data_IF_098128397083
#
_entry.id   IF_098128397083
#
_cell.length_a   1.000
_cell.length_b   1.000
_cell.length_c   1.000
_cell.angle_alpha   90.00
_cell.angle_beta   90.00
_cell.angle_gamma   90.00
#
_symmetry.space_group_name_H-M   'P 1'
#
loop_
_entity.id
_entity.type
_entity.pdbx_description
1 polymer ?
#
# COMPACT_ATOMS: atom_id res chain seq x y z
N UNK A 1 -26.46 -9.29 -4.37
CA UNK A 1 -26.33 -7.95 -5.93
C UNK A 1 -25.28 -9.30 -6.80
N UNK A 2 -26.08 -9.05 -7.88
CA UNK A 2 -25.44 -9.67 -9.27
C UNK A 2 -23.78 -8.76 -9.41
N UNK A 3 -23.19 -9.64 -9.16
CA UNK A 3 -21.47 -8.73 -9.30
C UNK A 3 -21.93 -8.15 -10.85
N UNK A 4 -20.99 -7.12 -11.11
CA UNK A 4 -20.91 -6.58 -12.64
C UNK A 4 -19.73 -7.26 -12.99
N UNK A 5 -18.61 -7.16 -12.08
CA UNK A 5 -17.02 -7.96 -13.11
C UNK A 5 -17.44 -9.48 -13.44
N UNK A 6 -18.12 -10.21 -12.68
CA UNK A 6 -17.86 -11.76 -12.41
C UNK A 6 -18.87 -12.20 -13.30
N UNK A 7 -18.72 -13.62 -13.53
CA UNK A 7 -19.73 -14.55 -14.40
C UNK A 7 -19.55 -15.83 -13.41
N UNK A 8 -19.89 -16.51 -13.07
CA UNK A 8 -20.10 -18.10 -12.13
C UNK A 8 -18.83 -18.14 -11.17
N UNK A 9 -18.22 -16.90 -10.81
CA UNK A 9 -17.50 -16.85 -9.60
C UNK A 9 -15.88 -16.27 -10.36
N UNK A 10 -15.92 -16.27 -11.84
CA UNK A 10 -14.88 -16.25 -12.24
C UNK A 10 -14.99 -14.50 -12.88
N UNK A 11 -13.64 -13.81 -13.41
CA UNK A 11 -13.69 -12.27 -13.88
C UNK A 11 -14.17 -12.52 -15.21
N UNK A 12 -14.46 -11.50 -15.61
CA UNK A 12 -15.31 -11.65 -17.35
C UNK A 12 -13.89 -11.29 -18.07
N UNK A 13 -13.54 -11.71 -18.97
CA UNK A 13 -11.99 -11.56 -19.52
C UNK A 13 -11.80 -10.43 -20.32
N UNK A 14 -13.00 -9.24 -20.13
CA UNK A 14 -12.56 -8.01 -20.54
C UNK A 14 -12.11 -7.19 -19.32
N UNK A 15 -12.34 -7.80 -17.91
CA UNK A 15 -12.08 -6.68 -16.67
C UNK A 15 -10.39 -6.70 -16.62
N UNK A 16 -9.82 -7.61 -16.83
CA UNK A 16 -8.05 -7.16 -16.49
C UNK A 16 -7.63 -6.28 -17.51
N UNK A 17 -8.01 -6.47 -18.93
CA UNK A 17 -7.51 -5.71 -19.96
C UNK A 17 -7.94 -4.33 -19.74
N UNK A 18 -9.42 -4.47 -19.27
CA UNK A 18 -10.03 -2.68 -19.13
C UNK A 18 -9.39 -2.12 -17.87
N UNK A 19 -9.22 -3.14 -16.77
CA UNK A 19 -7.94 -1.94 -15.82
C UNK A 19 -6.84 -1.80 -16.03
N UNK A 20 -5.92 -2.84 -16.49
CA UNK A 20 -4.38 -2.26 -17.19
C UNK A 20 -4.77 -1.19 -18.54
N UNK A 21 -5.58 -1.05 -18.84
CA UNK A 21 -5.77 0.19 -19.91
C UNK A 21 -5.62 1.34 -19.02
N UNK A 22 -6.94 1.41 -18.09
CA UNK A 22 -7.14 2.58 -17.25
C UNK A 22 -5.98 3.00 -16.01
N UNK A 23 -5.10 1.89 -15.97
CA UNK A 23 -3.77 2.40 -15.92
C UNK A 23 -2.65 2.52 -16.65
N UNK A 24 -2.59 2.15 -17.59
CA UNK A 24 -1.72 3.09 -18.97
C UNK A 24 -2.69 4.48 -19.35
N UNK A 25 -3.60 4.64 -18.86
CA UNK A 25 -4.30 6.12 -19.22
C UNK A 25 -3.94 7.07 -18.02
N UNK A 26 -4.26 6.67 -16.90
CA UNK A 26 -3.58 7.19 -15.73
C UNK A 26 -1.94 7.59 -15.55
N UNK A 27 -1.62 6.92 -16.13
CA UNK A 27 -0.03 6.85 -16.17
C UNK A 27 0.44 7.84 -17.30
N UNK A 28 -0.01 7.60 -18.08
CA UNK A 28 -0.24 8.87 -19.42
C UNK A 28 0.06 10.25 -19.23
N UNK A 29 -1.64 10.09 -18.44
CA UNK A 29 -1.73 11.61 -17.96
C UNK A 29 -1.23 11.87 -17.08
N UNK A 30 -0.47 11.11 -16.09
CA UNK A 30 0.03 11.44 -15.03
C UNK A 30 1.52 11.61 -15.38
N UNK A 31 2.02 11.25 -16.89
CA UNK A 31 3.02 12.15 -17.50
C UNK A 31 2.76 13.42 -17.65
N UNK A 32 1.72 14.28 -18.32
CA UNK A 32 1.66 15.09 -18.95
C UNK A 32 1.21 16.22 -17.89
N UNK A 33 0.32 15.97 -17.03
CA UNK A 33 -0.31 16.37 -15.76
C UNK A 33 0.62 16.77 -14.91
N UNK A 34 1.02 17.74 -14.62
CA UNK A 34 1.99 18.33 -13.23
C UNK A 34 2.70 20.04 -13.11
N UNK A 35 3.43 20.27 -12.35
CA UNK A 35 4.18 21.90 -12.40
C UNK A 35 4.77 22.47 -13.59
N UNK A 36 5.68 21.45 -14.25
CA UNK A 36 6.29 21.92 -15.45
C UNK A 36 5.24 21.10 -16.37
N UNK A 37 4.93 22.33 -17.22
CA UNK A 37 4.23 21.84 -18.88
C UNK A 37 5.26 21.20 -19.93
N UNK A 38 4.87 20.22 -19.76
CA UNK A 38 5.64 18.82 -20.98
C UNK A 38 4.68 18.44 -22.02
N UNK A 39 4.66 18.69 -22.85
CA UNK A 39 3.85 18.46 -24.11
C UNK A 39 3.49 17.25 -24.29
N UNK A 40 2.60 16.27 -25.08
CA UNK A 40 2.67 15.69 -25.40
C UNK A 40 3.63 14.79 -26.34
N UNK A 41 4.26 15.76 -27.48
CA UNK A 41 5.33 15.28 -27.80
C UNK A 41 6.67 15.47 -27.51
N UNK A 42 7.23 15.97 -26.36
CA UNK A 42 8.18 16.34 -25.95
C UNK A 42 8.23 14.88 -25.10
N UNK A 43 7.06 14.16 -24.49
CA UNK A 43 7.13 12.94 -23.59
C UNK A 43 7.28 11.94 -24.82
N UNK A 44 6.68 11.59 -26.02
CA UNK A 44 7.17 11.19 -26.95
C UNK A 44 8.53 11.23 -27.46
N UNK A 45 8.65 12.32 -28.07
CA UNK A 45 10.47 12.37 -28.34
C UNK A 45 11.64 12.07 -27.33
N UNK A 46 10.79 12.13 -25.77
CA UNK A 46 12.15 11.56 -24.77
C UNK A 46 12.24 10.18 -24.89
N UNK A 47 11.31 9.61 -25.14
CA UNK A 47 10.95 8.14 -25.06
C UNK A 47 11.50 7.68 -26.27
N UNK A 48 11.18 7.75 -27.93
CA UNK A 48 11.65 7.43 -28.81
C UNK A 48 13.26 7.62 -28.61
N UNK A 49 14.50 9.05 -28.29
CA UNK A 49 15.52 9.12 -27.50
C UNK A 49 16.01 8.00 -26.97
N UNK A 50 15.28 8.06 -25.60
CA UNK A 50 15.26 6.68 -24.46
C UNK A 50 15.91 5.17 -25.12
N UNK A 51 14.72 4.89 -26.14
CA UNK A 51 14.44 3.32 -26.29
C UNK A 51 14.56 3.18 -27.88
N UNK A 52 14.65 4.32 -28.57
CA UNK A 52 14.74 3.57 -29.97
C UNK A 52 15.78 5.07 -30.93
N UNK A 53 16.82 5.51 -30.01
CA UNK A 53 17.86 6.62 -30.50
C UNK A 53 17.47 7.48 -31.49
N UNK A 54 16.04 7.95 -31.04
CA UNK A 54 15.56 9.37 -31.77
C UNK A 54 16.29 10.28 -31.22
N UNK A 55 16.37 11.97 -31.98
CA UNK A 55 17.14 13.21 -31.14
C UNK A 55 16.83 13.68 -29.96
N UNK A 56 17.93 14.08 -29.14
CA UNK A 56 18.08 14.32 -28.31
C UNK A 56 17.22 15.11 -27.96
N UNK A 57 16.39 15.51 -26.57
CA UNK A 57 15.83 16.23 -26.03
C UNK A 57 15.94 17.65 -25.30
N UNK A 58 15.42 18.04 -25.24
CA UNK A 58 16.13 19.33 -24.04
C UNK A 58 16.28 18.52 -22.49
N UNK A 59 17.72 18.65 -22.00
CA UNK A 59 18.07 18.37 -20.71
C UNK A 59 16.87 18.10 -19.42
N UNK A 60 15.73 19.29 -19.52
CA UNK A 60 14.95 19.58 -18.47
C UNK A 60 13.79 18.64 -19.20
N UNK A 61 13.21 18.33 -20.19
CA UNK A 61 12.32 17.54 -20.57
C UNK A 61 12.72 16.06 -20.25
N UNK A 62 13.78 15.70 -20.52
CA UNK A 62 14.42 13.98 -20.37
C UNK A 62 14.35 14.21 -18.90
N UNK A 63 15.09 15.08 -17.73
CA UNK A 63 14.76 14.86 -15.87
C UNK A 63 13.13 14.98 -15.61
N UNK A 64 12.26 15.87 -16.05
CA UNK A 64 10.86 15.67 -15.99
C UNK A 64 10.28 14.41 -16.09
N UNK A 65 10.29 13.61 -17.24
CA UNK A 65 10.31 12.37 -17.46
C UNK A 65 10.90 11.25 -16.75
N UNK A 66 11.78 11.73 -16.73
CA UNK A 66 12.72 10.08 -16.40
C UNK A 66 13.16 10.44 -14.61
N UNK A 67 13.26 11.52 -14.59
CA UNK A 67 14.45 11.29 -12.91
C UNK A 67 13.06 11.86 -12.22
N UNK A 68 11.99 12.55 -12.42
CA UNK A 68 10.73 12.68 -11.68
C UNK A 68 9.73 12.32 -11.40
N UNK A 69 9.00 12.14 -12.81
CA UNK A 69 7.79 11.34 -13.09
C UNK A 69 7.37 10.16 -13.20
N UNK A 70 8.54 9.21 -13.83
CA UNK A 70 8.56 7.89 -14.71
C UNK A 70 8.67 7.30 -12.63
N UNK A 71 9.74 7.21 -11.46
CA UNK A 71 9.86 6.47 -10.70
C UNK A 71 8.49 6.86 -10.04
N UNK A 72 7.63 8.21 -9.78
CA UNK A 72 6.56 8.58 -9.10
C UNK A 72 5.66 7.28 -9.48
N UNK A 73 5.43 7.35 -10.96
CA UNK A 73 4.43 6.80 -11.30
C UNK A 73 4.55 5.39 -11.16
N UNK A 74 6.06 4.76 -11.19
CA UNK A 74 6.43 3.48 -10.71
C UNK A 74 5.88 2.92 -9.80
N UNK A 75 6.27 3.89 -8.15
CA UNK A 75 6.07 3.81 -6.91
C UNK A 75 4.52 3.32 -6.68
N UNK A 76 3.68 4.87 -6.98
CA UNK A 76 2.73 4.43 -7.39
C UNK A 76 1.76 3.47 -7.35
N UNK A 77 2.22 2.61 -8.41
CA UNK A 77 2.00 1.33 -9.17
C UNK A 77 1.95 0.33 -7.92
N UNK A 78 3.04 0.16 -7.06
CA UNK A 78 3.71 -0.78 -6.28
C UNK A 78 2.57 -0.25 -5.27
N UNK A 79 2.81 0.80 -4.52
CA UNK A 79 2.17 1.07 -3.40
C UNK A 79 1.07 1.44 -3.29
N UNK A 80 0.06 1.49 -4.43
CA UNK A 80 -1.52 1.44 -4.55
C UNK A 80 -1.67 -0.15 -4.70
N UNK A 81 -1.54 -1.10 -5.92
CA UNK A 81 -1.34 -2.46 -5.61
C UNK A 81 -1.00 -3.00 -4.46
N UNK A 82 0.01 -3.21 -4.25
CA UNK A 82 0.58 -3.74 -2.88
C UNK A 82 -0.21 -3.36 -1.61
N UNK A 83 -0.59 -2.43 -1.24
CA UNK A 83 -1.51 -1.92 -0.03
C UNK A 83 -2.75 -2.44 -0.28
N UNK A 84 -3.54 -2.92 -1.56
CA UNK A 84 -4.91 -2.96 -1.89
C UNK A 84 -5.00 -4.59 -1.80
N UNK A 85 -3.91 -4.98 -2.34
CA UNK A 85 -3.56 -6.67 -2.16
C UNK A 85 -3.22 -7.06 -0.77
N UNK A 86 -2.53 -6.06 0.11
CA UNK A 86 -2.30 -7.04 1.58
C UNK A 86 -3.53 -6.24 2.32
N UNK A 87 -4.18 -5.00 2.20
CA UNK A 87 -5.64 -5.16 2.79
C UNK A 87 -6.78 -6.16 2.37
N UNK A 88 -6.86 -6.47 1.03
CA UNK A 88 -7.84 -7.67 0.81
C UNK A 88 -7.04 -9.10 1.42
N UNK A 89 -6.49 -9.15 1.66
CA UNK A 89 -5.92 -10.44 1.95
C UNK A 89 -5.99 -10.41 3.85
N UNK A 90 -5.84 -9.35 4.70
CA UNK A 90 -6.38 -8.86 5.89
C UNK A 90 -7.38 -9.14 6.15
N UNK A 91 -8.60 -8.38 5.05
CA UNK A 91 -9.78 -8.65 5.56
C UNK A 91 -10.23 -9.87 5.46
N UNK A 92 -10.29 -10.66 4.46
CA UNK A 92 -10.43 -12.21 4.23
C UNK A 92 -9.89 -12.92 5.38
N UNK A 93 -8.45 -12.83 6.05
CA UNK A 93 -7.78 -13.34 6.90
C UNK A 93 -8.70 -13.27 7.80
N UNK A 94 -9.35 -12.11 8.70
CA UNK A 94 -9.80 -12.21 9.40
C UNK A 94 -11.62 -12.05 9.95
N UNK A 95 -11.98 -12.53 8.26
CA UNK A 95 -13.03 -12.02 8.05
C UNK A 95 -13.60 -10.74 8.55
N UNK A 96 -13.06 -9.37 8.26
CA UNK A 96 -13.41 -7.85 8.89
C UNK A 96 -13.05 -7.12 7.79
N UNK A 97 -14.17 -6.54 7.32
CA UNK A 97 -13.64 -5.90 6.42
C UNK A 97 -12.92 -4.44 6.45
N UNK A 98 -12.69 -3.97 7.86
CA UNK A 98 -12.37 -3.55 8.22
C UNK A 98 -10.51 -3.61 8.80
N UNK A 99 -10.23 -4.69 8.74
CA UNK A 99 -9.12 -5.26 8.97
C UNK A 99 -7.79 -4.98 8.09
N UNK A 100 -6.74 -4.56 8.15
CA UNK A 100 -5.69 -3.62 7.55
C UNK A 100 -4.42 -4.16 8.33
N UNK A 101 -3.39 -4.27 7.54
CA UNK A 101 -1.53 -4.94 7.91
C UNK A 101 -1.93 -3.88 9.41
N UNK A 102 -2.46 -2.41 9.27
CA UNK A 102 -1.75 -1.39 10.26
C UNK A 102 -2.24 -2.10 11.63
N UNK A 103 -3.39 -2.74 11.58
CA UNK A 103 -4.01 -3.34 12.90
C UNK A 103 -2.57 -4.00 13.83
N UNK A 104 -1.69 -4.56 13.18
CA UNK A 104 -1.03 -5.00 13.64
C UNK A 104 0.50 -4.75 14.38
N UNK A 105 0.42 -3.27 14.05
CA UNK A 105 1.54 -2.36 14.92
C UNK A 105 2.39 -1.63 13.90
N UNK A 106 2.49 -2.18 12.79
CA UNK A 106 3.45 -2.42 11.56
C UNK A 106 3.91 -1.33 11.33
N UNK A 107 2.75 -0.85 10.50
CA UNK A 107 2.99 1.03 10.17
C UNK A 107 3.49 2.06 11.09
N UNK A 108 3.71 1.95 12.49
CA UNK A 108 3.81 2.15 13.55
C UNK A 108 5.40 1.94 14.10
N UNK A 109 5.90 0.62 13.93
CA UNK A 109 7.28 0.28 14.08
C UNK A 109 8.11 0.99 12.85
N UNK A 110 7.66 0.90 11.52
CA UNK A 110 8.10 1.17 10.38
C UNK A 110 8.46 2.49 10.95
N UNK A 111 7.69 3.45 10.89
CA UNK A 111 7.92 4.47 11.45
C UNK A 111 9.00 4.83 12.34
N UNK A 112 8.48 4.25 13.40
CA UNK A 112 9.65 4.43 14.41
C UNK A 112 11.21 3.95 13.83
N UNK A 113 11.45 3.19 13.12
CA UNK A 113 12.76 2.88 12.90
C UNK A 113 13.12 4.15 11.39
N UNK A 114 12.28 4.62 10.85
CA UNK A 114 12.52 5.88 10.08
C UNK A 114 12.87 6.93 10.67
N UNK A 115 12.35 7.23 12.13
CA UNK A 115 12.48 8.27 12.78
C UNK A 115 13.75 8.39 13.57
N UNK A 116 14.27 7.25 13.74
CA UNK A 116 15.15 7.19 14.49
C UNK A 116 16.43 6.92 13.59
N UNK A 117 16.45 6.67 12.34
CA UNK A 117 17.32 6.93 11.21
C UNK A 117 17.65 8.25 10.79
N UNK A 118 16.30 9.05 10.70
CA UNK A 118 16.76 10.49 10.57
C UNK A 118 17.06 11.09 11.62
N UNK A 119 17.05 10.91 12.99
CA UNK A 119 17.38 11.56 14.18
C UNK A 119 18.62 11.38 14.11
N UNK A 120 19.16 10.21 13.14
CA UNK A 120 21.15 10.17 13.16
C UNK A 120 21.47 10.23 11.87
N UNK A 121 20.55 11.55 11.54
CA UNK A 121 21.28 11.70 9.52
C UNK A 121 21.69 11.09 8.91
N UNK A 122 20.89 9.82 8.90
CA UNK A 122 21.09 8.44 7.72
C UNK A 122 20.71 9.37 6.63
N UNK A 123 21.50 8.47 5.79
CA UNK A 123 20.98 8.47 4.31
C UNK A 123 19.65 8.01 3.73
N UNK A 124 18.53 8.59 2.89
CA UNK A 124 17.64 7.91 2.29
C UNK A 124 17.24 6.39 2.38
N UNK A 125 18.71 6.00 1.85
CA UNK A 125 18.76 4.07 1.82
C UNK A 125 18.71 4.03 3.62
N UNK A 126 19.59 3.87 4.17
CA UNK A 126 19.80 4.08 5.39
C UNK A 126 18.16 4.31 6.30
N UNK A 127 17.29 5.22 6.00
CA UNK A 127 16.17 5.65 6.74
C UNK A 127 15.01 4.20 5.95
N UNK A 128 15.20 3.72 4.48
CA UNK A 128 14.31 2.88 4.18
C UNK A 128 14.72 1.43 4.68
N UNK A 129 16.07 1.33 5.04
CA UNK A 129 16.64 -0.24 5.45
C UNK A 129 16.03 -0.08 7.24
N UNK A 130 16.21 1.09 7.65
CA UNK A 130 16.02 0.67 9.12
C UNK A 130 14.08 0.64 9.22
N UNK A 131 13.33 1.55 8.29
CA UNK A 131 12.05 1.67 8.83
C UNK A 131 11.75 0.22 8.18
N UNK A 132 12.06 -0.52 6.99
CA UNK A 132 12.13 -2.07 6.86
C UNK A 132 12.15 -2.38 8.18
N UNK A 133 13.55 -2.77 8.44
CA UNK A 133 13.50 -3.98 9.32
C UNK A 133 12.84 -3.32 11.10
N UNK A 134 12.68 -2.18 11.16
CA UNK A 134 11.57 -2.18 12.58
C UNK A 134 10.47 -2.44 12.17
N UNK A 135 9.91 -2.36 10.85
CA UNK A 135 8.33 -2.59 10.67
C UNK A 135 8.50 -4.33 10.67
N UNK A 136 9.11 -4.80 10.21
CA UNK A 136 9.41 -6.71 10.54
C UNK A 136 9.76 -6.88 11.86
N UNK A 137 10.70 -6.04 12.23
CA UNK A 137 10.95 -6.42 13.76
C UNK A 137 9.34 -6.31 15.20
N UNK A 138 8.91 -5.22 14.57
CA UNK A 138 7.28 -5.03 15.17
C UNK A 138 6.17 -5.82 15.07
N UNK A 139 6.05 -6.61 13.97
CA UNK A 139 5.03 -7.71 13.36
C UNK A 139 5.81 -9.25 14.48
N UNK A 140 7.02 -9.33 13.82
CA UNK A 140 8.04 -10.20 14.41
C UNK A 140 7.28 -10.45 16.39
N UNK A 141 7.33 -9.17 17.03
CA UNK A 141 6.92 -8.95 18.42
C UNK A 141 5.67 -8.64 18.80
N UNK A 142 4.92 -8.42 18.25
CA UNK A 142 3.52 -8.65 17.90
C UNK A 142 2.99 -9.87 18.10
N UNK A 143 3.36 -10.82 16.98
CA UNK A 143 3.24 -12.33 16.43
C UNK A 143 3.54 -12.98 17.70
N UNK A 144 5.13 -12.79 18.25
CA UNK A 144 5.60 -13.59 19.41
C UNK A 144 4.34 -13.62 20.93
N UNK A 145 4.21 -11.58 21.18
CA UNK A 145 3.28 -11.37 22.53
C UNK A 145 1.36 -12.33 22.22
N UNK A 146 1.21 -12.46 20.94
CA UNK A 146 0.01 -12.84 20.76
C UNK A 146 -0.10 -14.48 20.65
N UNK A 147 0.85 -15.19 21.19
CA UNK A 147 0.72 -16.56 20.74
C UNK A 147 0.03 -17.00 22.07
N UNK A 148 -0.93 -17.85 21.84
CA UNK A 148 -1.48 -18.80 23.15
C UNK A 148 -0.58 -19.56 23.95
N UNK A 149 -0.79 -19.47 25.10
CA UNK A 149 0.07 -21.11 25.67
C UNK A 149 -0.13 -22.23 25.20
N UNK A 150 -1.24 -22.34 24.39
CA UNK A 150 -1.18 -23.56 23.63
C UNK A 150 -0.78 -23.74 22.13
N UNK A 151 -0.11 -22.31 21.71
CA UNK A 151 0.50 -22.42 20.51
C UNK A 151 -0.64 -22.26 19.50
N UNK A 152 -2.05 -22.02 19.61
CA UNK A 152 -2.78 -21.98 18.68
C UNK A 152 -2.90 -20.04 18.54
N UNK A 153 -2.89 -20.12 17.17
CA UNK A 153 -2.88 -18.82 16.43
C UNK A 153 -4.90 -18.15 16.89
N UNK A 154 -4.20 -17.49 17.73
CA UNK A 154 -5.81 -16.47 18.21
C UNK A 154 -5.98 -15.38 17.36
N UNK A 155 -7.04 -15.20 16.50
CA UNK A 155 -7.28 -13.79 15.67
C UNK A 155 -7.36 -12.96 16.93
N UNK A 156 -7.99 -12.29 17.68
CA UNK A 156 -8.45 -11.66 18.71
C UNK A 156 -7.42 -11.34 19.53
N UNK A 157 -6.06 -12.29 20.35
CA UNK A 157 -5.11 -12.03 20.51
C UNK A 157 -4.11 -11.54 20.03
N UNK A 158 -4.33 -11.77 18.62
CA UNK A 158 -3.25 -10.81 17.72
C UNK A 158 -3.48 -9.33 17.26
N UNK A 159 -4.85 -9.07 17.21
CA UNK A 159 -5.57 -7.57 16.76
C UNK A 159 -5.48 -6.74 18.29
N UNK A 160 -5.51 -7.48 19.40
CA UNK A 160 -5.40 -6.71 20.67
C UNK A 160 -3.48 -6.92 20.69
N UNK A 161 -2.65 -7.64 21.05
CA UNK A 161 -1.54 -7.10 21.12
C UNK A 161 -0.98 -5.98 19.76
N UNK A 162 -1.55 -6.09 18.33
CA UNK A 162 -1.45 -5.06 17.67
C UNK A 162 -1.56 -3.56 18.07
N UNK A 163 -2.87 -3.64 18.67
CA UNK A 163 -2.59 -2.17 19.32
C UNK A 163 -2.62 -1.77 20.25
N UNK A 164 -1.64 -3.00 21.41
CA UNK A 164 -0.96 -2.68 22.29
C UNK A 164 0.69 -2.04 21.94
N UNK A 165 1.18 -3.06 20.82
CA UNK A 165 2.17 -2.41 19.98
C UNK A 165 2.27 -1.36 19.38
N UNK A 166 1.33 -0.99 18.58
CA UNK A 166 0.61 0.54 17.91
C UNK A 166 0.86 1.44 19.11
N UNK A 167 0.04 1.34 20.21
CA UNK A 167 0.20 2.27 20.98
C UNK A 167 1.17 2.90 21.62
N UNK A 168 2.14 1.47 22.10
CA UNK A 168 3.94 1.45 22.42
C UNK A 168 4.73 2.30 21.32
N UNK A 169 4.61 1.73 20.19
CA UNK A 169 4.84 2.69 19.22
C UNK A 169 5.11 4.18 18.95
N UNK A 170 3.64 4.26 18.83
CA UNK A 170 3.30 5.44 18.81
C UNK A 170 3.64 6.52 19.82
N UNK A 171 3.89 6.27 21.25
CA UNK A 171 4.23 6.79 22.63
C UNK A 171 5.67 6.79 22.53
N UNK A 172 6.68 6.15 21.53
CA UNK A 172 8.06 5.87 21.42
C UNK A 172 8.44 7.32 19.75
N UNK A 173 7.08 7.39 19.32
CA UNK A 173 7.62 8.58 18.35
C UNK A 173 7.48 9.54 18.75
N UNK A 174 6.65 9.98 19.62
CA UNK A 174 6.35 11.02 20.85
C UNK A 174 7.19 11.72 21.32
N UNK A 175 8.32 10.54 22.07
CA UNK A 175 9.24 11.00 22.75
C UNK A 175 10.26 11.29 21.85
N UNK A 176 10.56 10.53 20.58
CA UNK A 176 11.63 10.66 19.29
C UNK A 176 11.33 12.43 18.96
N UNK A 177 10.11 12.54 18.44
CA UNK A 177 9.76 13.91 18.31
C UNK A 177 9.90 14.66 19.40
N UNK A 178 9.74 14.89 20.38
CA UNK A 178 10.26 15.56 21.82
C UNK A 178 12.09 15.93 21.55
N UNK A 179 12.47 15.02 21.38
CA UNK A 179 13.83 15.30 21.04
C UNK A 179 14.62 15.95 19.89
N UNK A 180 14.13 16.00 18.57
CA UNK A 180 14.17 16.04 18.01
C UNK A 180 14.30 18.09 18.10
N UNK A 181 15.26 18.47 16.75
CA UNK A 181 15.72 19.84 16.52
C UNK A 181 14.16 20.28 16.30
N UNK A 182 13.72 21.41 16.54
CA UNK A 182 12.63 22.21 16.33
C UNK A 182 12.39 22.46 14.93
N UNK A 183 13.70 23.28 14.54
CA UNK A 183 13.61 23.72 13.61
C UNK A 183 14.37 23.20 12.20
N UNK A 184 14.63 21.97 12.40
CA UNK A 184 15.25 21.33 10.83
C UNK A 184 15.05 19.71 11.59
N UNK A 185 14.57 19.10 12.25
CA UNK A 185 14.77 17.69 12.17
C UNK A 185 13.21 17.50 12.27
N UNK A 186 12.40 17.72 13.39
CA UNK A 186 11.12 18.06 13.51
C UNK A 186 10.06 18.40 12.57
N UNK A 187 10.92 19.30 11.64
CA UNK A 187 9.54 19.50 10.27
C UNK A 187 9.63 18.26 9.26
N UNK A 188 10.85 17.79 9.06
CA UNK A 188 11.22 16.95 8.08
C UNK A 188 10.51 15.39 8.89
N UNK A 189 10.65 15.01 9.81
CA UNK A 189 9.92 13.76 10.33
C UNK A 189 8.65 14.16 10.13
N UNK A 190 8.27 15.37 10.90
CA UNK A 190 6.61 15.40 10.55
C UNK A 190 6.28 15.31 9.01
N UNK A 191 6.81 16.03 7.84
CA UNK A 191 6.70 15.75 6.57
C UNK A 191 6.71 14.12 6.09
N UNK A 192 7.77 13.61 6.67
CA UNK A 192 7.94 11.95 6.37
C UNK A 192 6.85 10.85 6.58
N UNK A 193 6.44 11.43 8.19
CA UNK A 193 5.54 10.77 8.29
C UNK A 193 3.86 11.21 7.71
N UNK A 194 3.67 12.02 7.32
CA UNK A 194 2.42 12.27 6.72
C UNK A 194 2.32 11.76 5.12
N UNK A 195 3.70 11.18 4.61
CA UNK A 195 3.94 10.01 3.25
C UNK A 195 4.02 10.88 2.15
N UNK A 196 5.19 11.00 1.28
CA UNK A 196 5.51 11.85 0.19
C UNK A 196 5.93 10.64 -0.71
N UNK A 197 5.43 10.89 -1.88
CA UNK A 197 6.60 10.01 -3.56
C UNK A 197 7.40 11.18 -4.07
N UNK A 198 7.86 12.75 -3.31
CA UNK A 198 8.65 13.69 -3.70
C UNK A 198 9.71 13.38 -3.97
N UNK A 199 10.46 12.56 -3.38
CA UNK A 199 11.95 12.20 -2.89
C UNK A 199 12.07 11.08 -3.53
N UNK A 200 11.46 10.19 -4.13
CA UNK A 200 11.84 9.03 -4.04
C UNK A 200 12.20 8.67 -5.81
N UNK A 201 13.52 7.82 -5.56
CA UNK A 201 14.47 7.56 -6.32
C UNK A 201 14.67 6.03 -6.89
N UNK A 202 15.15 5.55 -8.12
CA UNK A 202 15.00 4.44 -8.07
C UNK A 202 15.99 3.51 -7.70
N UNK A 203 17.25 4.12 -6.91
CA UNK A 203 17.55 3.24 -5.75
C UNK A 203 16.61 2.93 -4.47
N UNK A 204 15.86 3.69 -4.28
CA UNK A 204 14.53 2.91 -3.31
C UNK A 204 13.90 2.59 -4.06
N UNK A 205 13.46 2.46 -5.18
CA UNK A 205 12.64 1.52 -5.76
C UNK A 205 13.62 0.28 -5.96
N UNK A 206 14.65 0.28 -6.53
CA UNK A 206 15.07 -1.18 -6.46
C UNK A 206 15.39 -1.80 -5.11
N UNK A 207 15.33 -1.48 -3.28
CA UNK A 207 15.30 -1.85 -2.27
C UNK A 207 14.24 -1.84 -2.13
N UNK A 208 12.99 -1.27 -2.33
CA UNK A 208 11.37 -1.75 -1.61
C UNK A 208 10.93 -2.85 -2.62
N UNK A 209 11.07 -2.29 -4.22
CA UNK A 209 9.73 -3.21 -5.53
C UNK A 209 10.10 -4.88 -4.64
N UNK A 210 11.18 -5.48 -4.86
CA UNK A 210 11.37 -6.50 -4.65
C UNK A 210 10.48 -6.88 -3.49
N UNK A 211 10.57 -6.56 -2.46
CA UNK A 211 9.74 -6.81 -1.54
C UNK A 211 8.25 -7.20 -1.28
N UNK A 212 7.55 -5.53 -2.23
CA UNK A 212 6.46 -5.49 -2.53
C UNK A 212 6.03 -6.82 -3.34
N UNK A 213 7.20 -7.23 -4.94
CA UNK A 213 6.73 -7.82 -5.57
C UNK A 213 6.53 -8.99 -5.05
N UNK A 214 7.15 -9.47 -4.36
CA UNK A 214 7.62 -10.91 -3.53
C UNK A 214 6.00 -11.64 -2.68
N UNK A 215 5.89 -10.50 -1.89
CA UNK A 215 4.38 -10.61 -1.26
C UNK A 215 3.30 -10.39 -2.07
N UNK A 216 2.96 -9.44 -3.03
CA UNK A 216 2.15 -9.91 -4.28
C UNK A 216 2.18 -10.71 -4.95
N UNK A 217 2.91 -11.42 -5.20
CA UNK A 217 2.79 -12.68 -6.17
C UNK A 217 2.51 -14.16 -5.07
N UNK A 218 2.88 -13.62 -3.60
CA UNK A 218 2.46 -14.64 -2.39
C UNK A 218 0.86 -14.77 -2.42
N UNK A 219 0.43 -13.59 -2.48
CA UNK A 219 -0.97 -13.48 -1.88
C UNK A 219 -1.93 -13.59 -3.26
N UNK A 220 -1.48 -13.28 -4.13
CA UNK A 220 -2.18 -13.96 -5.31
C UNK A 220 -1.79 -15.27 -6.27
N UNK A 221 -0.91 -15.77 -5.67
CA UNK A 221 -0.82 -17.70 -5.45
C UNK A 221 -1.56 -18.12 -4.53
N UNK A 222 -1.62 -17.64 -3.77
CA UNK A 222 -2.58 -17.61 -2.30
C UNK A 222 -3.99 -17.66 -2.47
N UNK A 223 -4.66 -16.66 -2.91
CA UNK A 223 -5.76 -15.89 -3.54
C UNK A 223 -6.81 -16.92 -3.17
N UNK A 224 -6.82 -18.30 -3.49
CA UNK A 224 -7.83 -19.68 -3.46
C UNK A 224 -7.98 -19.80 -2.30
N UNK A 225 -6.80 -19.86 -1.26
CA UNK A 225 -6.87 -20.88 -0.12
C UNK A 225 -7.52 -19.10 0.84
N UNK A 226 -7.22 -18.37 0.63
CA UNK A 226 -7.93 -17.28 1.15
C UNK A 226 -9.61 -17.30 1.16
N UNK A 227 -10.35 -18.17 0.71
CA UNK A 227 -11.96 -18.52 0.39
C UNK A 227 -12.24 -19.53 1.45
N UNK A 228 -11.03 -20.35 1.31
CA UNK A 228 -11.01 -21.17 2.86
C UNK A 228 -10.95 -20.35 4.19
N UNK A 229 -10.23 -19.84 4.16
CA UNK A 229 -9.69 -19.46 5.59
C UNK A 229 -10.61 -18.58 6.32
N UNK A 230 -11.86 -18.10 5.20
CA UNK A 230 -12.94 -17.48 5.74
C UNK A 230 -14.03 -18.27 6.13
N UNK A 231 -13.70 -19.21 5.96
CA UNK A 231 -14.57 -20.37 6.54
C UNK A 231 -14.35 -20.93 8.05
N UNK A 232 -15.04 -21.43 8.91
CA UNK A 232 -14.80 -22.04 10.11
C UNK A 232 -13.37 -22.90 10.12
N UNK A 233 -12.84 -22.90 11.10
CA UNK A 233 -11.38 -23.55 10.78
C UNK A 233 -11.46 -25.17 10.99
N UNK A 234 -12.96 -25.66 11.49
CA UNK A 234 -12.92 -27.36 11.30
C UNK A 234 -13.27 -27.06 9.68
N UNK A 235 -14.09 -26.62 9.24
CA UNK A 235 -14.74 -26.50 7.83
C UNK A 235 -12.91 -26.57 6.94
N UNK A 236 -12.24 -25.58 6.80
CA UNK A 236 -11.05 -25.17 6.24
C UNK A 236 -10.04 -26.58 6.52
N UNK A 237 -9.82 -27.14 7.66
CA UNK A 237 -9.26 -28.21 7.76
C UNK A 237 -9.55 -29.52 7.15
N UNK A 238 -10.66 -29.69 7.11
CA UNK A 238 -11.45 -30.65 6.58
C UNK A 238 -11.31 -30.46 5.03
N UNK A 239 -11.05 -29.58 4.56
CA UNK A 239 -10.46 -29.31 2.71
C UNK A 239 -8.76 -29.45 2.86
N UNK A 240 -8.20 -29.84 4.06
CA UNK A 240 -6.90 -30.33 3.99
C UNK A 240 -5.79 -28.90 3.97
N UNK A 241 -6.43 -28.23 4.49
CA UNK A 241 -5.36 -26.75 4.21
C UNK A 241 -5.10 -26.96 5.73
N UNK A 242 -3.61 -26.16 6.02
CA UNK A 242 -3.09 -25.92 7.12
C UNK A 242 -3.47 -24.27 7.01
N UNK A 243 -4.14 -24.36 8.02
CA UNK A 243 -4.94 -23.15 8.27
C UNK A 243 -3.33 -22.22 9.24
N UNK A 244 -3.24 -22.82 10.07
CA UNK A 244 -1.81 -22.15 10.88
C UNK A 244 -0.78 -21.31 9.85
N UNK A 245 -0.56 -22.40 9.12
CA UNK A 245 0.68 -22.28 7.84
C UNK A 245 0.12 -21.08 6.97
N UNK A 246 -0.73 -21.24 6.60
CA UNK A 246 -1.49 -20.06 5.36
C UNK A 246 -1.48 -19.02 5.95
N UNK A 247 -2.23 -18.79 7.35
CA UNK A 247 -2.57 -17.64 7.55
C UNK A 247 -1.42 -17.12 8.19
N UNK A 248 0.22 -17.78 8.49
CA UNK A 248 1.54 -16.42 9.00
C UNK A 248 2.04 -16.42 7.90
N UNK A 249 2.05 -17.40 6.20
CA UNK A 249 2.32 -17.04 5.27
C UNK A 249 1.67 -15.81 4.53
N UNK A 250 0.50 -15.64 4.99
CA UNK A 250 -0.12 -14.21 4.16
C UNK A 250 0.18 -13.54 5.20
N UNK A 251 0.21 -13.15 6.23
CA UNK A 251 0.30 -12.05 7.75
C UNK A 251 1.58 -11.97 6.98
N UNK A 252 2.84 -12.69 6.70
CA UNK A 252 4.13 -11.97 6.75
C UNK A 252 4.51 -11.54 5.40
N UNK A 253 3.45 -11.71 4.15
CA UNK A 253 3.68 -11.59 3.09
C UNK A 253 2.77 -10.04 3.12
N UNK A 254 1.83 -9.80 3.54
CA UNK A 254 1.56 -8.57 4.05
C UNK A 254 1.83 -7.94 4.58
N UNK A 255 2.61 -8.29 5.54
CA UNK A 255 3.18 -7.22 6.32
C UNK A 255 4.98 -6.43 6.01
N UNK A 256 5.10 -7.63 5.19
CA UNK A 256 6.38 -7.21 4.34
C UNK A 256 6.33 -5.95 2.92
N UNK A 257 4.59 -6.38 2.43
CA UNK A 257 4.70 -5.11 1.27
C UNK A 257 3.99 -3.93 2.21
N UNK A 258 3.80 -4.02 3.25
CA UNK A 258 3.19 -2.97 4.17
C UNK A 258 4.39 -1.74 4.63
N UNK A 259 5.02 -3.08 5.28
CA UNK A 259 6.45 -2.39 5.87
C UNK A 259 7.67 -1.61 4.68
N UNK A 260 7.51 -2.21 3.53
CA UNK A 260 8.52 -1.57 2.55
C UNK A 260 7.99 -0.77 1.78
N UNK A 261 6.28 -0.78 1.78
CA UNK A 261 5.55 0.66 1.21
C UNK A 261 5.96 1.67 2.10
N UNK A 262 5.58 1.79 3.33
CA UNK A 262 5.79 2.87 4.34
C UNK A 262 7.24 3.18 4.58
N UNK A 263 8.28 2.26 4.16
CA UNK A 263 9.72 2.73 4.32
C UNK A 263 9.95 3.55 3.51
N UNK A 264 9.45 2.93 2.00
CA UNK A 264 9.62 4.06 0.55
C UNK A 264 8.92 5.72 0.84
N UNK A 265 7.93 5.53 1.24
CA UNK A 265 6.97 6.69 1.54
C UNK A 265 6.25 7.33 2.29
N UNK A 266 7.25 7.13 3.37
CA UNK A 266 5.90 7.11 4.87
C UNK A 266 4.63 6.52 4.69
N UNK A 267 4.05 7.24 5.59
CA UNK A 267 2.95 6.53 5.85
C UNK A 267 1.61 6.98 4.74
N UNK A 268 0.68 6.04 4.58
CA UNK A 268 0.13 5.79 3.20
C UNK A 268 -0.92 5.39 3.73
N UNK A 269 -2.42 6.24 4.17
CA UNK A 269 -3.48 5.24 5.19
C UNK A 269 -4.73 4.85 3.83
N UNK A 270 -5.92 4.63 4.36
CA UNK A 270 -6.90 4.15 3.51
C UNK A 270 -7.31 3.40 2.44
N UNK A 271 -5.83 3.50 1.38
CA UNK A 271 -6.21 2.44 0.31
C UNK A 271 -6.31 1.26 0.70
N UNK A 272 -5.55 0.26 1.26
CA UNK A 272 -5.69 -0.95 1.89
C UNK A 272 -7.26 -1.07 2.43
N UNK A 273 -7.87 -0.32 2.89
CA UNK A 273 -9.38 -0.30 3.05
C UNK A 273 -10.12 -0.06 2.53
N UNK A 274 -9.59 1.30 1.95
CA UNK A 274 -10.73 1.24 0.66
C UNK A 274 -10.92 0.67 -0.87
N UNK A 275 -9.54 0.73 -1.42
CA UNK A 275 -9.98 -0.36 -2.91
C UNK A 275 -10.50 -1.88 -2.45
N UNK A 276 -10.08 -2.32 -1.53
CA UNK A 276 -10.63 -4.21 -1.57
C UNK A 276 -12.10 -4.05 -1.16
N UNK A 277 -12.67 -2.92 -0.61
CA UNK A 277 -13.86 -3.06 -0.55
C UNK A 277 -14.79 -2.52 -1.71
N UNK A 278 -14.61 -1.69 -2.52
CA UNK A 278 -14.82 -1.47 -4.02
C UNK A 278 -14.14 -2.39 -4.67
N UNK A 279 -13.34 -3.60 -4.77
CA UNK A 279 -13.34 -4.15 -5.52
C UNK A 279 -14.30 -5.62 -4.93
N UNK A 280 -14.76 -6.21 -3.65
CA UNK A 280 -15.86 -6.55 -3.52
C UNK A 280 -17.48 -6.18 -3.85
N UNK A 281 -17.60 -5.19 -3.61
CA UNK A 281 -19.07 -4.74 -4.23
C UNK A 281 -18.94 -4.54 -6.10
N UNK A 282 -18.01 -4.77 -6.53
CA UNK A 282 -17.80 -4.86 -7.94
C UNK A 282 -17.79 -6.36 -8.37
N UNK A 283 -16.88 -7.32 -7.66
CA UNK A 283 -16.68 -8.53 -7.77
C UNK A 283 -17.29 -9.53 -7.06
N UNK A 284 -18.07 -8.92 -6.21
CA UNK A 284 -18.62 -10.06 -5.01
C UNK A 284 -17.43 -10.33 -4.07
N UNK A 285 -17.31 -11.68 -3.18
CA UNK A 285 -16.71 -11.52 -1.98
C UNK A 285 -15.29 -12.88 -2.67
N UNK A 286 -15.38 -13.63 -3.87
CA UNK A 286 -14.41 -14.21 -4.49
C UNK A 286 -13.42 -14.12 -4.38
N UNK A 287 -12.07 -14.21 -3.33
CA UNK A 287 -10.78 -13.58 -3.67
C UNK A 287 -10.25 -13.99 -4.75
N UNK A 288 -10.81 -14.84 -5.97
CA UNK A 288 -9.94 -15.23 -7.16
C UNK A 288 -10.34 -13.89 -7.75
N UNK A 289 -11.57 -13.22 -7.45
CA UNK A 289 -11.44 -11.88 -8.37
C UNK A 289 -11.00 -10.65 -7.60
N UNK A 290 -11.48 -10.91 -5.90
CA UNK A 290 -10.96 -9.62 -5.57
C UNK A 290 -10.11 -8.98 -5.35
N UNK A 291 -8.88 -9.97 -5.15
CA UNK A 291 -7.34 -9.86 -4.90
C UNK A 291 -6.30 -9.17 -6.57
N UNK A 292 -6.85 -9.55 -7.50
CA UNK A 292 -6.62 -9.23 -8.92
C UNK A 292 -7.18 -7.58 -9.52
N UNK A 293 -8.40 -7.39 -8.71
CA UNK A 293 -9.25 -6.39 -9.12
C UNK A 293 -8.67 -5.80 -8.19
N UNK A 294 -8.11 -5.69 -6.81
CA UNK A 294 -7.83 -5.01 -5.65
C UNK A 294 -6.57 -4.32 -6.22
N UNK A 295 -5.50 -5.10 -6.83
CA UNK A 295 -4.01 -4.66 -7.70
C UNK A 295 -4.17 -3.79 -8.39
N UNK A 296 -4.79 -4.21 -8.78
CA UNK A 296 -5.04 -3.07 -10.39
C UNK A 296 -5.93 -1.65 -10.29
N UNK A 297 -7.13 -1.74 -9.13
CA UNK A 297 -7.54 -0.73 -9.09
C UNK A 297 -6.75 0.48 -8.12
N UNK A 298 -5.74 -0.16 -7.26
CA UNK A 298 -5.12 0.35 -6.23
C UNK A 298 -4.10 0.98 -6.86
N UNK A 299 -3.27 0.45 -7.55
CA UNK A 299 -2.47 0.70 -8.86
C UNK A 299 -3.04 2.21 -9.77
N UNK A 300 -4.47 2.19 -10.20
CA UNK A 300 -4.82 3.61 -10.60
C UNK A 300 -4.90 4.50 -9.68
N UNK A 301 -5.90 4.19 -8.89
CA UNK A 301 -6.28 4.87 -7.63
C UNK A 301 -4.98 5.83 -6.99
N UNK A 302 -3.50 5.28 -6.74
CA UNK A 302 -2.34 5.94 -6.47
C UNK A 302 -1.38 6.85 -7.68
N UNK A 303 -1.61 6.50 -8.42
CA UNK A 303 -1.68 7.15 -10.22
C UNK A 303 -2.43 8.42 -9.74
N UNK A 304 -3.04 8.41 -9.75
CA UNK A 304 -4.44 9.70 -9.35
C UNK A 304 -4.23 10.85 -8.40
N UNK A 305 -3.67 9.97 -7.12
CA UNK A 305 -3.74 10.47 -5.69
C UNK A 305 -2.50 10.93 -5.88
N UNK A 306 -1.13 10.87 -6.33
CA UNK A 306 -0.03 10.89 -6.51
C UNK A 306 -0.22 12.60 -7.76
N UNK A 307 -1.01 12.03 -8.64
CA UNK A 307 -1.20 13.36 -9.65
C UNK A 307 -1.83 14.69 -9.17
N UNK A 308 -2.72 14.39 -7.92
CA UNK A 308 -3.50 15.47 -7.73
C UNK A 308 -2.47 15.79 -6.44
N UNK A 309 -1.76 14.89 -5.51
CA UNK A 309 -0.79 15.36 -5.02
C UNK A 309 0.00 16.70 -5.13
N UNK A 310 0.84 16.20 -6.16
CA UNK A 310 1.78 17.05 -6.66
C UNK A 310 1.16 18.05 -7.46
N UNK A 311 -0.38 18.51 -7.97
CA UNK A 311 -0.62 19.57 -9.02
C UNK A 311 -1.68 20.88 -8.81
N UNK A 312 -2.38 20.15 -7.69
CA UNK A 312 -3.05 20.94 -6.39
C UNK A 312 -2.79 22.07 -5.79
N UNK A 313 -1.21 21.99 -5.42
CA UNK A 313 -0.93 23.62 -4.71
C UNK A 313 0.88 23.63 -4.76
N UNK A 314 1.12 24.50 -4.56
CA UNK A 314 2.23 24.57 -4.75
C UNK A 314 3.26 23.80 -4.18
N UNK A 315 3.02 24.05 -2.75
CA UNK A 315 3.55 23.08 -2.11
C UNK A 315 3.20 21.09 -2.01
N UNK A 316 3.69 20.39 -2.23
CA UNK A 316 3.02 18.98 -2.37
C UNK A 316 2.19 18.90 -1.37
N UNK A 317 1.17 18.36 -1.64
CA UNK A 317 -0.02 17.88 -0.52
C UNK A 317 0.58 16.67 -0.31
N UNK A 318 0.49 16.04 1.09
CA UNK A 318 1.08 14.96 1.67
C UNK A 318 0.05 13.39 1.21
N UNK A 319 0.20 12.54 1.08
CA UNK A 319 -0.48 11.52 0.30
C UNK A 319 -1.69 10.97 1.31
N UNK A 320 -1.34 10.79 2.54
CA UNK A 320 -1.71 10.53 4.08
C UNK A 320 -3.32 11.05 3.84
N UNK A 321 -3.63 12.69 3.59
CA UNK A 321 -4.24 13.95 3.62
C UNK A 321 -5.00 13.59 2.44
N UNK A 322 -4.34 13.21 1.15
CA UNK A 322 -5.75 13.07 0.57
C UNK A 322 -6.33 11.74 0.14
N UNK A 323 -5.62 11.06 0.77
CA UNK A 323 -6.21 9.56 0.86
C UNK A 323 -7.41 9.80 1.82
N UNK A 324 -7.26 10.39 3.02
CA UNK A 324 -8.19 10.47 4.54
C UNK A 324 -9.43 11.12 3.62
N UNK A 325 -8.91 12.54 2.93
CA UNK A 325 -9.86 13.29 2.45
C UNK A 325 -11.28 12.78 1.42
N UNK A 326 -10.32 11.50 0.79
CA UNK A 326 -11.43 10.62 -0.17
C UNK A 326 -11.80 9.67 0.67
N UNK A 327 -11.00 8.92 1.33
CA UNK A 327 -11.13 7.80 2.22
C UNK A 327 -12.42 7.35 3.56
N UNK A 328 -12.71 8.69 4.10
CA UNK A 328 -13.19 8.87 5.08
C UNK A 328 -14.78 9.45 5.00
N UNK A 329 -15.31 10.46 3.54
CA UNK A 329 -16.75 10.61 3.38
C UNK A 329 -16.87 9.27 2.31
N UNK A 330 -16.13 8.48 1.76
CA UNK A 330 -16.60 7.19 1.02
C UNK A 330 -17.00 5.79 2.23
N UNK A 331 -16.53 5.76 3.50
CA UNK A 331 -16.99 5.00 4.26
C UNK A 331 -18.02 5.57 5.15
N UNK A 332 -17.98 6.52 5.98
CA UNK A 332 -19.11 7.87 6.25
C UNK A 332 -20.81 6.89 5.44
N UNK A 333 -20.60 7.42 3.67
CA UNK A 333 -21.59 6.97 2.55
C UNK A 333 -21.70 5.42 2.72
N UNK A 334 -20.75 4.37 3.27
CA UNK A 334 -20.86 3.19 3.01
C UNK A 334 -22.01 2.61 4.29
N UNK A 335 -21.16 3.21 5.44
CA UNK A 335 -22.27 3.10 6.63
C UNK A 335 -23.36 3.21 6.73
N UNK A 336 -24.04 4.55 6.15
CA UNK A 336 -25.52 5.23 5.97
C UNK A 336 -25.82 3.89 5.40
N UNK A 337 -25.63 3.29 4.37
CA UNK A 337 -26.53 2.36 3.48
C UNK A 337 -26.25 1.29 4.07
N UNK A 338 -25.22 0.84 4.98
CA UNK A 338 -25.45 -0.83 5.51
C UNK A 338 -25.80 -0.84 6.66
N UNK A 339 -25.94 0.30 7.45
CA UNK A 339 -26.63 0.49 8.89
C UNK A 339 -28.10 0.62 8.82
N UNK A 340 -28.68 1.51 7.83
CA UNK A 340 -29.80 1.71 7.27
C UNK A 340 -31.09 0.30 6.68
N UNK A 341 -30.69 -0.92 6.23
CA UNK A 341 -31.02 -1.87 6.20
C UNK A 341 -31.66 -2.89 7.24
N UNK A 342 -32.13 -2.24 8.58
CA UNK A 342 -32.36 -2.52 10.01
C UNK A 342 -34.14 -2.15 10.32
#
# INVERSE_FOLDING_TARGET
>A
MKSVLTRNGRLRVWVVPTLVALIVVCAAAAMLIGRFSVSLEDVVAALRARFWGGAPVPPRVNSVVFDLRAPRIIVAILIGGGLSVAGASFQSLFSNPLATPDTLGVAAGTCVGAVIALLLDWNLIGVQAAALVAGLATMAFTTAISRTRTGAFNVITLVLGGVIVSALANAVLSLLKLTADPTSQLPEITYWLMGSLAAVTYQQIALGAPFIIAGVVVIVALRWQLNILSLSEDEARSAGVNVTLMRAILIVASTVITASVISMCGQVGWVGLLVPHCARMLCGQNNRAVIPVSLLLGSALMIVIDTLARSLSASEIPISILTAIIGAPFFIVLLRRTGGAR
#
